data_IF_241229472441
#
_entry.id   IF_241229472441
#
_cell.length_a   1.000
_cell.length_b   1.000
_cell.length_c   1.000
_cell.angle_alpha   90.00
_cell.angle_beta   90.00
_cell.angle_gamma   90.00
#
_symmetry.space_group_name_H-M   'P 1'
#
loop_
_entity.id
_entity.type
_entity.pdbx_description
1 polymer ?
#
# COMPACT_ATOMS: atom_id res chain seq x y z
N UNK A 1 -14.58 -4.22 -10.40
CA UNK A 1 -14.17 -3.31 -9.88
C UNK A 1 -15.35 -2.35 -9.60
N UNK A 2 -15.18 -1.53 -8.30
CA UNK A 2 -16.00 -0.47 -7.62
C UNK A 2 -15.72 0.78 -8.07
N UNK A 3 -14.18 0.76 -7.30
CA UNK A 3 -13.48 1.88 -7.84
C UNK A 3 -13.12 2.31 -9.22
N UNK A 4 -12.55 3.26 -9.55
CA UNK A 4 -11.66 3.41 -10.78
C UNK A 4 -10.32 3.93 -10.17
N UNK A 5 -9.48 3.60 -10.84
CA UNK A 5 -7.62 3.56 -10.59
C UNK A 5 -7.43 4.97 -10.41
N UNK A 6 -8.04 6.25 -10.60
CA UNK A 6 -7.64 7.18 -10.15
C UNK A 6 -7.92 7.47 -8.47
N UNK A 7 -8.86 7.02 -7.89
CA UNK A 7 -9.76 6.31 -6.66
C UNK A 7 -9.07 5.52 -6.36
N UNK A 8 -8.19 4.67 -6.58
CA UNK A 8 -7.20 3.56 -5.80
C UNK A 8 -6.33 4.41 -5.67
N UNK A 9 -5.71 5.38 -6.57
CA UNK A 9 -4.79 6.20 -6.56
C UNK A 9 -4.76 7.07 -5.03
N UNK A 10 -5.54 7.88 -4.90
CA UNK A 10 -6.23 8.50 -4.30
C UNK A 10 -6.02 7.73 -2.45
N UNK A 11 -6.74 6.69 -2.81
CA UNK A 11 -6.98 5.92 -1.17
C UNK A 11 -4.62 5.61 -1.04
N UNK A 12 -4.08 5.38 -1.99
CA UNK A 12 -3.16 4.99 -1.49
C UNK A 12 -2.06 5.81 -1.00
N UNK A 13 -2.36 6.96 -1.53
CA UNK A 13 -1.36 8.58 -1.41
C UNK A 13 -1.98 9.19 0.01
N UNK A 14 -3.16 8.85 0.82
CA UNK A 14 -3.89 8.60 1.71
C UNK A 14 -2.97 8.12 3.08
N UNK A 15 -3.22 6.47 2.53
CA UNK A 15 -2.49 5.54 3.25
C UNK A 15 -0.60 6.25 3.46
N UNK A 16 0.01 6.53 2.80
CA UNK A 16 0.82 6.80 2.49
C UNK A 16 1.58 8.12 3.74
N UNK A 17 0.46 9.28 3.85
CA UNK A 17 0.59 10.32 4.28
C UNK A 17 0.70 9.89 5.59
N UNK A 18 -0.71 8.78 5.76
CA UNK A 18 -0.70 8.33 7.28
C UNK A 18 0.34 7.87 7.62
N UNK A 19 1.28 7.41 7.50
CA UNK A 19 2.53 6.80 7.53
C UNK A 19 3.67 7.50 8.21
N UNK A 20 3.52 8.70 8.70
CA UNK A 20 4.15 9.69 9.33
C UNK A 20 5.30 9.41 9.18
N UNK A 21 6.06 9.46 7.86
CA UNK A 21 7.68 9.21 7.57
C UNK A 21 7.87 10.66 6.90
N UNK A 22 9.24 10.88 7.23
CA UNK A 22 9.29 12.54 7.07
C UNK A 22 10.46 12.48 5.56
N UNK A 23 10.59 11.68 4.94
CA UNK A 23 11.27 11.76 4.02
C UNK A 23 10.25 10.73 2.80
N UNK A 24 8.96 10.91 2.85
CA UNK A 24 8.11 11.01 2.09
C UNK A 24 6.81 12.36 1.75
N UNK A 25 7.21 13.40 2.39
CA UNK A 25 6.25 14.45 1.97
C UNK A 25 7.40 15.15 1.03
N UNK A 26 8.65 15.18 0.60
CA UNK A 26 9.50 15.80 -0.29
C UNK A 26 9.51 15.07 -1.63
N UNK A 27 9.42 13.75 -1.71
CA UNK A 27 9.75 12.92 -2.67
C UNK A 27 8.61 12.33 -3.77
N UNK A 28 8.98 13.02 -5.03
CA UNK A 28 7.40 11.76 -5.79
C UNK A 28 7.73 10.59 -5.72
N UNK A 29 6.29 9.91 -5.85
CA UNK A 29 6.62 8.56 -5.50
C UNK A 29 5.86 7.96 -6.76
N UNK A 30 6.49 7.28 -7.73
CA UNK A 30 5.80 6.66 -8.72
C UNK A 30 4.98 5.23 -7.91
N UNK A 31 3.56 5.27 -8.68
CA UNK A 31 2.93 5.08 -8.31
C UNK A 31 2.34 3.94 -9.43
N UNK A 32 2.29 2.46 -9.40
CA UNK A 32 2.16 1.68 -10.52
C UNK A 32 0.84 0.48 -10.14
N UNK A 33 -0.34 0.70 -10.59
CA UNK A 33 -1.27 0.04 -10.82
C UNK A 33 -2.08 -0.97 -11.22
N UNK A 34 -1.97 -2.48 -11.08
CA UNK A 34 -2.44 -3.58 -11.74
C UNK A 34 -4.02 -3.80 -11.33
N UNK A 35 -4.86 -4.25 -12.50
CA UNK A 35 -6.34 -4.27 -11.93
C UNK A 35 -6.57 -5.98 -12.27
N UNK A 36 -7.39 -6.55 -11.42
CA UNK A 36 -7.74 -7.54 -11.03
C UNK A 36 -6.83 -8.60 -10.72
N UNK A 37 -5.45 -7.98 -9.55
CA UNK A 37 -4.90 -9.60 -9.42
C UNK A 37 -5.09 -10.90 -8.84
N UNK A 38 -4.95 -12.11 -9.10
CA UNK A 38 -5.61 -13.21 -8.29
C UNK A 38 -4.45 -13.57 -6.93
N UNK A 39 -3.87 -12.61 -6.83
CA UNK A 39 -3.05 -13.29 -5.51
C UNK A 39 -2.28 -11.78 -4.77
N UNK A 40 -2.75 -12.08 -3.43
CA UNK A 40 -2.79 -11.16 -2.28
C UNK A 40 -1.23 -11.05 -1.83
N UNK A 41 -0.68 -10.28 -1.71
CA UNK A 41 1.26 -9.79 -1.20
C UNK A 41 1.14 -10.48 -0.09
N UNK A 42 0.18 -10.52 0.72
CA UNK A 42 0.46 -11.06 2.46
C UNK A 42 -0.82 -12.62 2.33
N UNK A 43 -1.16 -12.42 2.13
CA UNK A 43 -2.13 -13.69 1.87
C UNK A 43 -2.96 -13.64 2.90
N UNK A 44 -3.76 -12.59 3.10
CA UNK A 44 -4.19 -12.52 4.92
C UNK A 44 -5.84 -12.38 4.56
N UNK A 45 -6.00 -11.58 3.26
CA UNK A 45 -7.13 -11.31 2.46
C UNK A 45 -7.75 -11.78 1.54
N UNK A 46 -9.17 -12.09 2.03
CA UNK A 46 -9.45 -13.30 0.19
C UNK A 46 -10.00 -12.82 -0.54
N UNK A 47 -9.73 -12.33 -1.92
CA UNK A 47 -10.07 -11.44 -2.55
C UNK A 47 -10.92 -11.74 -3.50
N UNK A 48 -12.20 -11.42 -3.84
CA UNK A 48 -13.04 -11.73 -4.89
C UNK A 48 -12.48 -10.72 -5.67
N UNK A 49 -12.25 -9.23 -6.04
CA UNK A 49 -11.65 -8.32 -7.15
C UNK A 49 -11.00 -6.91 -6.40
N UNK A 50 -9.66 -7.14 -6.95
CA UNK A 50 -8.77 -6.50 -6.26
C UNK A 50 -7.36 -5.78 -7.20
N UNK A 51 -7.40 -4.91 -6.59
CA UNK A 51 -5.89 -4.14 -7.35
C UNK A 51 -4.76 -4.56 -6.35
N UNK A 52 -3.75 -4.57 -7.49
CA UNK A 52 -2.28 -4.56 -6.69
C UNK A 52 -1.99 -3.06 -7.15
N UNK A 53 -0.91 -2.59 -5.76
CA UNK A 53 -0.46 -1.21 -6.22
C UNK A 53 0.74 -1.39 -5.39
N UNK A 54 2.42 -0.75 -6.66
CA UNK A 54 3.41 -0.66 -6.38
C UNK A 54 3.41 0.25 -5.92
N UNK A 55 4.13 1.26 -5.03
CA UNK A 55 5.01 2.89 -4.84
C UNK A 55 6.37 2.44 -4.76
N UNK A 56 6.92 3.35 -5.86
CA UNK A 56 8.18 3.16 -5.23
C UNK A 56 9.21 4.45 -4.40
N UNK A 57 9.73 3.77 -3.77
CA UNK A 57 9.91 5.21 -2.65
C UNK A 57 11.23 5.11 -2.44
N UNK A 58 12.34 6.14 -2.68
CA UNK A 58 13.59 6.16 -1.83
C UNK A 58 14.00 6.31 -0.81
N UNK A 59 14.26 5.71 -0.70
CA UNK A 59 15.11 5.42 0.47
C UNK A 59 16.45 6.76 1.32
N UNK A 60 16.58 7.56 2.11
CA UNK A 60 17.12 8.65 2.76
C UNK A 60 18.51 8.08 1.86
N UNK A 61 19.05 9.11 0.93
CA UNK A 61 20.27 9.59 0.36
C UNK A 61 21.62 9.11 -0.01
N UNK A 62 21.28 7.58 -0.27
CA UNK A 62 22.73 6.79 -1.06
C UNK A 62 22.43 5.48 -1.30
N UNK A 63 21.99 4.79 -0.96
CA UNK A 63 21.36 3.14 -0.79
C UNK A 63 21.02 2.12 -1.49
N UNK A 64 18.93 2.74 -1.65
CA UNK A 64 18.66 2.05 -2.41
C UNK A 64 17.08 2.26 -2.59
N UNK A 65 16.49 1.80 -3.70
CA UNK A 65 15.05 2.46 -3.61
C UNK A 65 14.13 1.08 -2.95
N UNK A 66 13.08 1.97 -1.95
CA UNK A 66 12.55 0.54 -1.89
C UNK A 66 11.37 0.70 -2.47
N UNK A 67 10.43 -0.06 -2.17
CA UNK A 67 8.70 -0.86 -2.74
C UNK A 67 8.25 -0.76 -1.68
N UNK A 68 6.74 -0.61 -2.17
CA UNK A 68 5.76 -0.68 -1.16
C UNK A 68 4.85 -1.39 -1.96
N UNK A 69 4.64 -2.46 -1.86
CA UNK A 69 3.31 -3.42 -1.88
C UNK A 69 1.73 -3.33 -1.08
N UNK A 70 0.88 -2.72 -2.09
CA UNK A 70 -0.42 -3.03 -1.37
C UNK A 70 -1.54 -3.90 -2.37
N UNK A 71 -1.83 -4.43 -1.32
CA UNK A 71 -3.66 -4.98 -2.25
C UNK A 71 -4.77 -4.54 -1.37
N UNK A 72 -5.48 -3.97 -2.79
CA UNK A 72 -6.96 -3.13 -1.99
C UNK A 72 -7.93 -4.36 -2.43
N UNK A 73 -9.21 -5.07 -1.98
CA UNK A 73 -9.70 -5.76 -2.10
C UNK A 73 -11.06 -4.77 -2.62
N UNK A 74 -11.53 -4.31 -3.51
CA UNK A 74 -12.65 -3.59 -4.08
C UNK A 74 -14.08 -3.78 -4.14
N UNK A 75 -14.15 -5.32 -3.40
CA UNK A 75 -15.20 -5.69 -3.31
C UNK A 75 -15.59 -5.10 -1.57
N UNK A 76 -14.79 -5.32 -0.41
CA UNK A 76 -14.91 -5.24 0.47
C UNK A 76 -14.20 -3.83 1.18
N UNK A 77 -13.31 -3.41 0.53
CA UNK A 77 -12.30 -2.00 1.11
C UNK A 77 -10.78 -2.53 2.11
N UNK A 78 -11.06 -3.89 1.94
CA UNK A 78 -10.02 -4.62 2.66
C UNK A 78 -8.66 -4.17 2.25
N UNK A 79 -7.47 -3.95 3.08
CA UNK A 79 -5.87 -3.21 2.15
C UNK A 79 -4.70 -4.45 2.94
N UNK A 80 -4.10 -4.78 2.23
CA UNK A 80 -3.02 -5.46 3.15
C UNK A 80 -2.02 -4.64 2.28
N UNK A 81 -0.59 -5.31 2.76
CA UNK A 81 1.05 -5.35 2.30
C UNK A 81 1.87 -5.09 2.81
N UNK A 82 3.39 -4.75 2.61
CA UNK A 82 4.06 -4.90 2.52
C UNK A 82 4.64 -3.73 2.68
N UNK A 83 5.44 -2.83 3.58
CA UNK A 83 6.20 -1.41 3.71
C UNK A 83 7.47 -1.97 3.23
N UNK A 84 8.56 -1.02 2.41
CA UNK A 84 9.92 -1.53 2.74
C UNK A 84 10.68 -2.43 2.30
N UNK A 85 10.50 -2.78 0.54
CA UNK A 85 11.19 -3.50 -0.37
C UNK A 85 12.59 -3.12 -0.66
N UNK A 86 13.56 -2.93 0.37
CA UNK A 86 14.96 -2.51 0.45
C UNK A 86 16.29 -3.75 1.36
N UNK A 87 16.70 -4.50 0.31
CA UNK A 87 17.45 -5.62 1.33
C UNK A 87 17.41 -5.84 2.66
N UNK A 88 16.15 -5.65 2.88
CA UNK A 88 15.88 -6.11 4.60
C UNK A 88 14.45 -7.26 4.41
N UNK A 89 13.89 -7.35 5.43
CA UNK A 89 12.74 -8.18 5.61
C UNK A 89 11.63 -7.04 5.69
N UNK A 90 10.91 -7.49 4.73
CA UNK A 90 9.76 -6.50 4.26
C UNK A 90 8.41 -7.18 5.55
N UNK A 91 8.17 -5.40 5.85
CA UNK A 91 7.33 -5.58 6.92
C UNK A 91 5.83 -5.51 6.50
N UNK A 92 5.35 -6.91 6.80
CA UNK A 92 3.66 -7.21 6.66
C UNK A 92 3.25 -5.72 7.16
N UNK A 93 2.19 -5.53 6.23
CA UNK A 93 1.25 -4.38 7.04
C UNK A 93 -0.75 -4.62 7.03
N UNK A 94 -1.56 -3.96 7.30
CA UNK A 94 -2.80 -4.39 7.27
C UNK A 94 -3.73 -3.26 7.15
N UNK A 95 -4.14 -2.88 6.78
CA UNK A 95 -5.67 -1.64 6.73
C UNK A 95 -6.73 -2.31 6.62
N UNK A 96 -7.53 -1.79 7.53
CA UNK A 96 -9.13 -1.49 7.60
C UNK A 96 -9.62 -0.14 7.27
N UNK A 97 -10.52 -0.30 6.49
CA UNK A 97 -11.30 1.40 6.58
C UNK A 97 -12.19 1.56 8.25
N UNK A 98 -11.83 2.56 8.63
CA UNK A 98 -12.32 2.80 10.04
C UNK A 98 -13.76 3.93 9.41
N UNK A 99 -14.40 3.80 10.78
CA UNK A 99 -15.78 4.29 10.42
C UNK A 99 -15.75 5.91 10.10
N UNK A 100 -14.41 6.73 10.16
CA UNK A 100 -14.20 7.63 9.91
C UNK A 100 -13.62 8.40 8.44
N UNK A 101 -13.74 6.98 7.58
CA UNK A 101 -13.67 6.37 5.93
C UNK A 101 -12.09 7.22 5.84
N UNK A 102 -11.43 6.62 6.76
CA UNK A 102 -9.63 7.03 6.86
C UNK A 102 -9.09 4.90 6.89
N UNK A 103 -7.37 4.82 6.14
CA UNK A 103 -7.30 3.74 6.32
C UNK A 103 -5.75 4.12 7.17
N UNK A 104 -5.56 3.54 7.55
CA UNK A 104 -3.83 3.64 8.22
C UNK A 104 -3.41 2.17 8.42
N UNK A 105 -2.13 2.02 7.50
CA UNK A 105 -1.55 1.08 7.97
C UNK A 105 -0.81 0.25 8.75
N UNK A 106 -1.37 -0.82 9.72
CA UNK A 106 -0.67 -1.58 10.95
C UNK A 106 0.33 -2.25 10.64
N UNK A 107 1.56 -2.09 10.91
CA UNK A 107 2.93 -3.24 11.28
C UNK A 107 2.32 -4.32 11.49
N UNK A 108 2.49 -5.19 11.19
CA UNK A 108 1.96 -6.74 11.85
C UNK A 108 3.58 -7.49 12.49
N UNK A 109 3.27 -7.49 13.93
CA UNK A 109 4.05 -7.83 14.48
C UNK A 109 5.76 -7.23 14.99
N UNK A 110 4.96 -6.35 16.05
CA UNK A 110 6.21 -5.76 16.90
C UNK A 110 5.27 -6.39 18.36
#
# INVERSE_FOLDING_TARGET
>A
MNHTEAEIIAIVKKLMADLDIEYLEDIPFEIQVEKDIKKSYTKRIDMETAWGVGVSVPFHKKYEDGTIGITIDDATGEIEGYLFFSAGRPIPCYARLNEEGTYRLIPIGN
#
